data_IF_501358504846
#
_entry.id   IF_501358504846
#
_cell.length_a   1.000
_cell.length_b   1.000
_cell.length_c   1.000
_cell.angle_alpha   90.00
_cell.angle_beta   90.00
_cell.angle_gamma   90.00
#
_symmetry.space_group_name_H-M   'P 1'
#
loop_
_entity.id
_entity.type
_entity.pdbx_description
1 polymer ?
#
# COMPACT_ATOMS: atom_id res chain seq x y z
N UNK A 1 13.42 9.85 1.28
CA UNK A 1 12.90 8.27 0.80
C UNK A 1 11.65 8.93 1.29
N UNK A 2 10.93 7.87 0.82
CA UNK A 2 9.44 7.88 1.48
C UNK A 2 8.97 6.61 1.59
N UNK A 3 8.59 6.49 2.77
CA UNK A 3 8.15 5.14 2.89
C UNK A 3 6.42 5.42 3.48
N UNK A 4 5.97 4.13 2.18
CA UNK A 4 4.10 4.52 2.11
C UNK A 4 3.76 3.05 2.00
N UNK A 5 3.38 2.24 3.36
CA UNK A 5 2.77 0.70 3.20
C UNK A 5 1.28 1.79 2.68
N UNK A 6 0.32 0.51 2.56
CA UNK A 6 -0.79 0.77 2.10
C UNK A 6 -1.73 1.34 3.11
N UNK A 7 -2.32 2.63 2.61
CA UNK A 7 -3.43 3.00 3.52
C UNK A 7 -4.45 2.81 3.65
N UNK A 8 -4.46 2.11 5.26
CA UNK A 8 -5.67 1.21 5.84
C UNK A 8 -4.95 1.26 7.26
N UNK A 9 -6.33 0.93 8.13
CA UNK A 9 -5.57 0.59 9.58
C UNK A 9 -5.89 -0.99 9.46
N UNK A 10 -4.91 -1.30 10.18
CA UNK A 10 -4.17 -3.11 10.67
C UNK A 10 -5.59 -3.50 9.99
N UNK A 11 -5.30 -4.87 9.62
CA UNK A 11 -6.36 -5.81 9.55
C UNK A 11 -7.07 -5.13 8.21
N UNK A 12 -7.44 -4.17 7.96
CA UNK A 12 -8.42 -3.91 7.11
C UNK A 12 -7.83 -3.98 5.36
N UNK A 13 -8.85 -3.95 4.35
CA UNK A 13 -8.42 -4.03 2.73
C UNK A 13 -7.42 -2.82 2.98
N UNK A 14 -6.29 -2.37 1.62
CA UNK A 14 -5.84 -1.06 1.40
C UNK A 14 -6.89 -0.20 0.94
N UNK A 15 -7.05 1.11 0.95
CA UNK A 15 -7.69 2.05 0.45
C UNK A 15 -7.02 1.90 -0.90
N UNK A 16 -8.58 2.37 -2.08
CA UNK A 16 -8.59 1.84 -3.33
C UNK A 16 -8.85 3.57 -4.01
N UNK A 17 -9.73 4.48 -3.19
CA UNK A 17 -10.09 5.91 -3.25
C UNK A 17 -9.63 6.87 -2.14
N UNK A 18 -9.11 8.29 -2.75
CA UNK A 18 -9.06 9.03 -1.40
C UNK A 18 -10.41 9.18 -0.18
N UNK A 19 -11.90 8.66 -0.77
CA UNK A 19 -12.74 8.94 0.13
C UNK A 19 -12.75 7.52 0.81
N UNK A 20 -11.75 5.97 0.55
CA UNK A 20 -11.62 5.39 1.93
C UNK A 20 -10.84 5.42 2.43
N UNK A 21 -9.41 6.02 1.80
CA UNK A 21 -8.63 6.60 2.75
C UNK A 21 -9.05 7.54 3.85
N UNK A 22 -9.86 8.87 3.14
CA UNK A 22 -10.17 9.74 4.40
C UNK A 22 -11.40 8.99 5.24
N UNK A 23 -12.15 7.91 4.93
CA UNK A 23 -12.77 7.05 5.86
C UNK A 23 -12.04 6.31 7.16
N UNK A 24 -10.67 5.98 6.35
CA UNK A 24 -9.92 5.26 7.35
C UNK A 24 -9.22 5.78 8.09
N UNK A 25 -8.91 7.28 7.94
CA UNK A 25 -8.11 8.30 8.41
C UNK A 25 -8.46 9.63 9.32
N UNK A 26 -9.42 10.16 8.36
CA UNK A 26 -10.01 11.33 8.88
C UNK A 26 -9.19 12.88 8.59
N UNK A 27 -8.76 13.56 9.39
CA UNK A 27 -8.02 14.27 9.75
C UNK A 27 -6.71 14.00 10.73
N UNK A 28 -6.31 12.79 10.92
CA UNK A 28 -5.38 12.26 11.47
C UNK A 28 -3.93 11.92 10.60
N UNK A 29 -4.40 12.61 9.19
CA UNK A 29 -3.10 12.64 9.10
C UNK A 29 -3.51 14.05 7.90
N UNK A 30 -2.39 14.72 7.69
CA UNK A 30 -2.20 16.28 7.88
C UNK A 30 -2.11 16.23 5.98
N UNK A 31 -2.07 15.35 5.02
CA UNK A 31 -2.34 15.65 3.52
C UNK A 31 -2.61 14.37 2.65
N UNK A 32 -3.56 14.43 1.67
CA UNK A 32 -4.30 13.74 0.98
C UNK A 32 -4.26 13.81 -0.69
N UNK A 33 -3.70 13.35 -1.49
CA UNK A 33 -3.90 13.41 -2.73
C UNK A 33 -4.62 12.36 -3.60
N UNK A 34 -5.76 13.37 -4.53
CA UNK A 34 -6.44 11.89 -5.01
C UNK A 34 -5.94 11.97 -6.68
N UNK A 35 -5.38 10.58 -6.97
CA UNK A 35 -4.85 9.62 -8.09
C UNK A 35 -5.68 9.17 -8.67
N UNK A 36 -6.82 9.11 -8.67
CA UNK A 36 -8.48 8.47 -8.99
C UNK A 36 -8.39 6.92 -8.15
N UNK A 37 -8.44 6.08 -8.93
CA UNK A 37 -9.39 4.92 -8.51
C UNK A 37 -8.02 3.40 -8.66
N UNK A 38 -7.66 2.67 -7.63
CA UNK A 38 -6.83 1.55 -7.99
C UNK A 38 -8.17 0.91 -8.69
N UNK A 39 -7.79 -0.64 -9.83
CA UNK A 39 -8.28 -1.38 -9.94
C UNK A 39 -8.24 -2.38 -8.75
N UNK A 40 -9.39 -3.17 -8.79
CA UNK A 40 -10.08 -4.23 -7.68
C UNK A 40 -9.35 -5.44 -8.02
N UNK A 41 -8.61 -5.39 -8.89
CA UNK A 41 -7.95 -6.91 -9.56
C UNK A 41 -6.11 -6.17 -9.03
N UNK A 42 -5.63 -5.15 -8.55
CA UNK A 42 -4.50 -4.62 -8.54
C UNK A 42 -3.75 -5.74 -7.06
N UNK A 43 -3.28 -6.53 -7.36
CA UNK A 43 -2.32 -6.76 -5.75
C UNK A 43 -1.59 -5.96 -5.65
N UNK A 44 -1.03 -6.06 -4.01
CA UNK A 44 -0.32 -6.02 -3.20
C UNK A 44 1.22 -6.23 -3.73
N UNK A 45 2.27 -5.12 -3.93
CA UNK A 45 4.14 -5.65 -4.88
C UNK A 45 4.40 -6.54 -3.50
N UNK A 46 5.17 -7.28 -4.90
CA UNK A 46 5.68 -8.72 -4.63
C UNK A 46 7.10 -7.94 -3.66
N UNK A 47 7.34 -8.90 -2.80
CA UNK A 47 8.71 -8.44 -2.24
C UNK A 47 9.72 -9.82 -2.57
N UNK A 48 10.48 -9.34 -2.52
CA UNK A 48 12.03 -10.59 -2.91
C UNK A 48 13.20 -10.25 -2.17
N UNK A 49 13.64 -11.19 -1.72
CA UNK A 49 14.84 -11.27 -0.99
C UNK A 49 16.37 -11.80 -2.32
N UNK A 50 17.01 -11.11 -2.26
CA UNK A 50 18.15 -11.66 -3.37
C UNK A 50 19.30 -12.22 -2.35
N UNK A 51 19.50 -13.20 -2.30
CA UNK A 51 20.77 -14.01 -1.45
C UNK A 51 22.23 -13.60 -2.40
N UNK A 52 23.51 -13.49 -1.49
CA UNK A 52 24.92 -13.24 -2.07
C UNK A 52 25.31 -14.64 -3.20
N UNK A 53 24.48 -15.39 -3.24
CA UNK A 53 24.75 -16.32 -4.24
C UNK A 53 23.87 -16.25 -5.65
N UNK A 54 22.81 -14.85 -5.57
CA UNK A 54 22.45 -14.55 -6.49
C UNK A 54 21.05 -15.17 -6.68
N UNK A 55 20.91 -16.32 -5.50
CA UNK A 55 19.23 -16.59 -5.27
C UNK A 55 18.25 -15.74 -4.75
N UNK A 56 16.96 -16.44 -5.60
CA UNK A 56 16.24 -14.95 -5.46
C UNK A 56 14.83 -16.26 -4.29
N UNK A 57 14.84 -15.07 -3.66
CA UNK A 57 13.11 -15.90 -2.74
C UNK A 57 12.49 -14.84 -2.53
N UNK A 58 11.02 -15.46 -2.84
CA UNK A 58 9.89 -14.84 -2.83
C UNK A 58 9.50 -14.74 -0.79
N UNK A 59 9.58 -13.96 -0.80
CA UNK A 59 9.16 -13.46 0.82
C UNK A 59 7.18 -12.93 0.53
N UNK A 60 6.82 -12.15 -0.48
CA UNK A 60 5.59 -12.07 -0.72
C UNK A 60 5.34 -11.73 -1.96
#
# INVERSE_FOLDING_TARGET
PLIAPSANLEGQLPARTITEARAYFGDGVDYYYDGGTVPTNTPPSRLVRVLSDGVVERLR
#
